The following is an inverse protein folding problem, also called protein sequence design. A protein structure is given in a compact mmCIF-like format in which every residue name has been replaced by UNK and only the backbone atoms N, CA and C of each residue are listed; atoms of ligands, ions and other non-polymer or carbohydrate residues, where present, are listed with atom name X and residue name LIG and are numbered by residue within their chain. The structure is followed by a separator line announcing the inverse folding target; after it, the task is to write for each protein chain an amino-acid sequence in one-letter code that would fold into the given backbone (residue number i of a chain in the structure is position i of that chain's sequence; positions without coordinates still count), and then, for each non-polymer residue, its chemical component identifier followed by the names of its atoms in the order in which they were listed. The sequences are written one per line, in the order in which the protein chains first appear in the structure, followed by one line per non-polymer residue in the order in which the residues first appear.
data_IF_520583678362
#
_entry.id   IF_520583678362
#
_cell.length_a   1.000
_cell.length_b   1.000
_cell.length_c   1.000
_cell.angle_alpha   90.00
_cell.angle_beta   90.00
_cell.angle_gamma   90.00
#
_symmetry.space_group_name_H-M   'P 1'
#
loop_
_entity.id
_entity.type
_entity.pdbx_description
1 polymer ?
#
# COMPACT_ATOMS: atom_id res chain seq x y z
N UNK A 1 -20.88 -2.94 29.86
CA UNK A 1 -21.40 -2.64 29.19
C UNK A 1 -20.71 -2.76 27.30
N UNK A 2 -20.94 -3.27 26.28
CA UNK A 2 -20.21 -3.17 25.19
C UNK A 2 -18.69 -3.56 25.11
N UNK A 3 -18.71 -4.77 24.58
CA UNK A 3 -17.47 -5.33 23.91
C UNK A 3 -17.21 -4.38 22.49
N UNK A 4 -16.18 -4.89 22.15
CA UNK A 4 -15.94 -4.94 20.04
C UNK A 4 -15.33 -3.38 19.41
N UNK A 5 -14.17 -3.62 19.89
CA UNK A 5 -12.85 -2.77 18.82
C UNK A 5 -11.90 -4.16 18.93
N UNK A 6 -12.15 -5.27 18.27
CA UNK A 6 -11.21 -6.31 17.82
C UNK A 6 -10.81 -5.91 16.31
N UNK A 7 -9.52 -4.37 16.86
CA UNK A 7 -9.12 -4.02 15.08
C UNK A 7 -8.05 -4.49 15.39
N UNK A 8 -8.15 -6.15 14.86
CA UNK A 8 -6.88 -6.70 14.50
C UNK A 8 -5.25 -6.24 13.68
N UNK A 9 -5.95 -5.26 12.72
CA UNK A 9 -5.39 -5.04 11.79
C UNK A 9 -4.80 -3.13 11.83
N UNK A 10 -3.79 -2.59 11.43
CA UNK A 10 -3.63 -1.55 10.76
C UNK A 10 -5.59 -0.65 10.14
N UNK A 11 -5.76 0.65 10.29
CA UNK A 11 -6.54 1.28 9.69
C UNK A 11 -6.23 2.48 8.92
N UNK A 12 -6.23 2.60 7.90
CA UNK A 12 -6.21 3.56 6.78
C UNK A 12 -6.84 4.98 6.93
N UNK A 13 -6.50 6.12 7.33
CA UNK A 13 -7.26 7.06 7.76
C UNK A 13 -7.56 8.20 6.88
N UNK A 14 -6.37 8.50 6.21
CA UNK A 14 -6.23 9.35 5.16
C UNK A 14 -4.91 9.70 4.33
N UNK A 15 -4.63 10.20 3.16
CA UNK A 15 -3.58 10.69 2.44
C UNK A 15 -4.01 11.52 2.09
N UNK A 16 -2.22 12.50 2.33
CA UNK A 16 -1.78 13.79 1.82
C UNK A 16 -0.73 13.48 0.41
N UNK A 17 -1.40 14.27 -0.48
CA UNK A 17 -0.39 13.89 -1.80
C UNK A 17 0.76 14.88 -1.84
N UNK A 18 1.80 14.48 -2.08
CA UNK A 18 3.46 15.30 -1.79
C UNK A 18 3.95 15.45 -2.71
N UNK A 19 3.38 14.55 -3.62
CA UNK A 19 4.18 14.85 -5.50
C UNK A 19 3.18 14.09 -6.19
N UNK A 20 2.99 14.48 -7.75
CA UNK A 20 2.73 14.16 -8.22
C UNK A 20 3.43 13.88 -9.76
N UNK A 21 3.84 12.56 -10.01
CA UNK A 21 4.91 12.61 -11.19
C UNK A 21 4.08 11.77 -12.59
N UNK A 22 5.03 11.41 -13.66
CA UNK A 22 4.30 11.09 -14.81
C UNK A 22 3.54 9.72 -14.68
N UNK A 23 4.68 8.98 -13.95
CA UNK A 23 3.89 7.52 -14.21
C UNK A 23 3.73 7.36 -12.51
N UNK A 24 4.07 7.66 -11.21
CA UNK A 24 4.00 7.57 -9.62
C UNK A 24 3.33 8.39 -9.07
N UNK A 25 2.52 8.45 -7.92
CA UNK A 25 2.06 9.83 -7.09
C UNK A 25 2.87 9.35 -5.48
N UNK A 26 3.23 10.46 -4.99
CA UNK A 26 3.40 9.71 -3.82
C UNK A 26 3.01 10.76 -2.40
N UNK A 27 2.39 9.59 -1.37
CA UNK A 27 1.24 10.47 -0.45
C UNK A 27 2.37 10.11 1.00
N UNK A 28 1.90 10.98 1.80
CA UNK A 28 2.38 11.13 3.22
C UNK A 28 0.53 9.95 3.63
N UNK A 29 1.37 8.85 4.21
CA UNK A 29 -0.10 8.29 4.68
C UNK A 29 -0.30 7.98 6.03
N UNK A 30 -1.82 8.43 6.23
CA UNK A 30 -1.73 8.03 7.82
C UNK A 30 -2.33 6.98 8.25
N UNK A 31 -1.80 6.11 9.53
CA UNK A 31 -2.46 5.46 9.49
C UNK A 31 -2.75 4.82 11.49
N UNK A 32 -4.09 4.24 11.32
CA UNK A 32 -3.92 3.64 13.29
C UNK A 32 -3.71 2.33 13.25
N UNK A 33 -3.12 1.73 14.19
CA UNK A 33 -1.60 0.75 14.79
C UNK A 33 -3.48 0.30 15.25
N UNK A 34 -3.05 -1.25 15.57
CA UNK A 34 -4.09 -2.22 16.49
C UNK A 34 -3.68 -1.76 18.05
N UNK A 35 -3.03 -0.92 18.42
CA UNK A 35 -2.66 -0.70 19.79
C UNK A 35 -3.72 0.85 19.90
N UNK A 36 -4.29 1.45 18.70
CA UNK A 36 -4.91 2.51 18.69
C UNK A 36 -3.82 4.20 18.29
N UNK A 37 -2.77 3.74 18.15
CA UNK A 37 -1.53 4.89 18.05
C UNK A 37 -1.85 5.24 16.53
N UNK A 38 -0.87 6.63 16.22
CA UNK A 38 -1.52 6.97 15.48
C UNK A 38 -0.22 7.28 13.94
N UNK A 39 0.32 6.57 13.05
CA UNK A 39 1.46 7.56 12.32
C UNK A 39 1.24 7.24 11.05
N UNK A 40 2.60 7.99 10.29
CA UNK A 40 2.65 8.09 8.91
C UNK A 40 3.50 7.19 8.15
N UNK A 41 2.96 7.08 6.98
CA UNK A 41 4.10 6.41 5.89
C UNK A 41 4.19 7.14 4.85
N UNK A 42 5.13 7.17 4.14
CA UNK A 42 5.67 7.34 2.51
C UNK A 42 5.21 6.33 1.74
N UNK A 43 4.08 6.88 1.09
CA UNK A 43 3.63 5.57 0.36
C UNK A 43 3.60 6.03 -1.08
N UNK A 44 4.39 5.09 -2.18
CA UNK A 44 4.16 5.49 -3.82
C UNK A 44 3.26 4.27 -4.59
N UNK A 45 2.05 5.59 -5.07
CA UNK A 45 1.29 4.40 -6.10
C UNK A 45 1.66 4.57 -7.16
N UNK A 46 1.98 2.94 -7.72
CA UNK A 46 2.28 2.85 -9.11
C UNK A 46 1.09 2.18 -9.59
N UNK A 47 0.33 2.11 -11.03
CA UNK A 47 -0.49 1.68 -11.62
C UNK A 47 -0.13 0.13 -11.71
N UNK A 48 0.65 -0.41 -11.50
CA UNK A 48 1.33 -2.00 -11.34
C UNK A 48 2.25 -2.13 -12.80
N UNK A 49 2.34 -3.69 -12.46
CA UNK A 49 3.48 -3.87 -13.57
C UNK A 49 2.64 -5.19 -13.82
N UNK A 50 3.11 -6.05 -14.91
CA UNK A 50 3.26 -7.33 -15.33
C UNK A 50 4.46 -7.91 -16.27
N UNK A 51 5.28 -8.69 -16.24
CA UNK A 51 5.90 -9.81 -16.41
C UNK A 51 5.24 -11.01 -16.84
N UNK A 52 6.21 -11.54 -18.06
CA UNK A 52 6.23 -12.53 -18.92
C UNK A 52 7.34 -13.49 -18.56
N UNK A 53 7.18 -14.94 -18.37
CA UNK A 53 8.49 -15.24 -18.16
C UNK A 53 8.24 -16.67 -20.11
N UNK A 54 8.95 -15.90 -21.09
CA UNK A 54 8.58 -16.87 -22.01
C UNK A 54 9.25 -18.11 -22.02
N UNK A 55 8.68 -18.79 -22.67
CA UNK A 55 9.32 -20.55 -22.31
C UNK A 55 9.42 -21.34 -24.27
N UNK A 56 10.51 -21.55 -24.58
CA UNK A 56 10.45 -22.14 -25.89
C UNK A 56 10.21 -23.17 -25.81
N UNK A 57 10.25 -23.98 -26.94
CA UNK A 57 9.91 -25.38 -26.97
C UNK A 57 11.09 -26.09 -26.34
N UNK A 58 12.54 -25.88 -26.34
CA UNK A 58 13.34 -26.85 -25.91
C UNK A 58 13.40 -26.67 -24.50
N UNK A 59 12.42 -25.49 -24.05
CA UNK A 59 12.54 -25.39 -22.32
C UNK A 59 13.48 -24.17 -21.79
N UNK A 60 14.51 -23.49 -22.54
CA UNK A 60 14.74 -22.40 -22.48
C UNK A 60 13.76 -20.87 -21.96
N UNK A 61 13.90 -20.21 -21.12
CA UNK A 61 13.21 -18.62 -21.05
C UNK A 61 14.08 -17.80 -21.22
#
# INVERSE_FOLDING_TARGET
MNSSADSSGFEHLDDELIHDGYIISLFNSRFRAPDGTEFNRDVVRHPGAVSVVPVWDNGDV
#
